data_IF_114511893993
#
_entry.id   IF_114511893993
#
_cell.length_a   1.000
_cell.length_b   1.000
_cell.length_c   1.000
_cell.angle_alpha   90.00
_cell.angle_beta   90.00
_cell.angle_gamma   90.00
#
_symmetry.space_group_name_H-M   'P 1'
#
loop_
_entity.id
_entity.type
_entity.pdbx_description
1 polymer ?
#
# COMPACT_ATOMS: atom_id res chain seq x y z
N UNK A 1 -26.11 3.75 -34.84
CA UNK A 1 -26.11 3.89 -32.68
C UNK A 1 -24.89 3.89 -31.92
N UNK A 2 -24.19 2.95 -32.34
CA UNK A 2 -23.18 2.94 -31.10
C UNK A 2 -21.66 4.18 -32.10
N UNK A 3 -21.82 4.16 -32.81
CA UNK A 3 -20.86 4.46 -33.68
C UNK A 3 -21.09 6.48 -34.43
N UNK A 4 -23.03 6.20 -34.59
CA UNK A 4 -23.69 7.46 -34.95
C UNK A 4 -25.16 7.13 -34.54
N UNK A 5 -25.32 8.25 -33.42
CA UNK A 5 -26.13 8.77 -32.73
C UNK A 5 -25.84 10.00 -32.25
N UNK A 6 -27.23 10.31 -31.29
CA UNK A 6 -26.84 11.53 -29.60
C UNK A 6 -25.94 10.76 -28.95
N UNK A 7 -25.76 11.40 -28.10
CA UNK A 7 -25.32 11.39 -26.73
C UNK A 7 -25.97 10.16 -26.06
N UNK A 8 -27.10 10.49 -25.71
CA UNK A 8 -28.47 10.03 -25.51
C UNK A 8 -28.61 8.40 -25.82
N UNK A 9 -28.73 8.47 -27.58
CA UNK A 9 -28.77 7.10 -28.19
C UNK A 9 -27.42 6.18 -28.24
N UNK A 10 -26.48 7.03 -27.90
CA UNK A 10 -25.18 5.96 -27.42
C UNK A 10 -25.30 5.14 -26.28
N UNK A 11 -25.98 5.94 -25.04
CA UNK A 11 -26.67 5.74 -24.02
C UNK A 11 -27.40 4.38 -23.76
N UNK A 12 -28.77 4.67 -24.52
CA UNK A 12 -29.66 3.65 -24.21
C UNK A 12 -29.35 2.39 -24.74
N UNK A 13 -28.33 2.86 -26.24
CA UNK A 13 -27.67 1.20 -27.25
C UNK A 13 -27.00 0.31 -26.04
N UNK A 14 -25.96 1.20 -25.34
CA UNK A 14 -25.24 0.72 -24.58
C UNK A 14 -25.85 -0.07 -23.46
N UNK A 15 -26.84 0.15 -23.09
CA UNK A 15 -27.70 -0.21 -21.72
C UNK A 15 -28.73 -1.33 -22.42
N UNK A 16 -28.87 -1.23 -23.79
CA UNK A 16 -30.02 -2.38 -24.27
C UNK A 16 -28.36 -3.34 -24.24
N UNK A 17 -27.33 -3.06 -25.20
CA UNK A 17 -26.41 -4.48 -25.17
C UNK A 17 -25.91 -4.54 -24.17
N UNK A 18 -25.75 -4.30 -22.73
CA UNK A 18 -25.74 -4.72 -21.71
C UNK A 18 -26.26 -5.51 -20.87
N UNK A 19 -27.82 -4.94 -21.24
CA UNK A 19 -28.92 -5.93 -20.62
C UNK A 19 -29.11 -7.12 -21.61
N UNK A 20 -28.91 -7.05 -22.60
CA UNK A 20 -28.72 -8.54 -23.66
C UNK A 20 -27.38 -9.66 -23.32
N UNK A 21 -26.25 -8.59 -22.73
CA UNK A 21 -25.05 -9.33 -22.78
C UNK A 21 -25.09 -10.11 -21.53
N UNK A 22 -26.02 -9.45 -20.45
CA UNK A 22 -25.96 -10.65 -18.89
C UNK A 22 -26.79 -11.27 -18.65
N UNK A 23 -27.62 -11.84 -19.98
CA UNK A 23 -28.50 -12.94 -20.20
C UNK A 23 -27.45 -14.08 -20.72
N UNK A 24 -27.82 -15.03 -19.93
CA UNK A 24 -26.63 -16.35 -20.17
C UNK A 24 -26.23 -16.88 -21.53
N UNK A 25 -27.13 -16.83 -21.75
CA UNK A 25 -27.91 -17.33 -23.23
C UNK A 25 -27.24 -16.57 -24.37
N UNK A 26 -27.05 -15.16 -24.85
CA UNK A 26 -26.84 -14.19 -25.39
C UNK A 26 -25.41 -13.61 -25.38
N UNK A 27 -24.79 -14.48 -24.41
CA UNK A 27 -23.02 -13.67 -24.24
C UNK A 27 -22.23 -14.39 -25.69
N UNK A 28 -22.29 -15.59 -26.19
CA UNK A 28 -20.99 -15.84 -27.21
C UNK A 28 -21.81 -15.24 -28.34
N UNK A 29 -23.19 -15.14 -28.38
CA UNK A 29 -23.64 -14.33 -30.21
C UNK A 29 -23.21 -12.89 -30.12
N UNK A 30 -23.30 -12.30 -28.67
CA UNK A 30 -22.48 -10.98 -28.49
C UNK A 30 -21.18 -10.63 -28.53
N UNK A 31 -20.27 -11.51 -28.24
CA UNK A 31 -19.15 -11.60 -28.16
C UNK A 31 -18.20 -12.16 -29.76
N UNK A 32 -19.48 -13.05 -30.94
CA UNK A 32 -19.48 -13.45 -32.11
C UNK A 32 -19.89 -12.27 -32.85
N UNK A 33 -20.73 -11.38 -32.76
CA UNK A 33 -21.08 -10.14 -33.16
C UNK A 33 -19.78 -8.80 -33.13
N UNK A 34 -18.89 -9.24 -32.58
CA UNK A 34 -18.12 -8.61 -32.73
C UNK A 34 -18.07 -7.40 -31.62
N UNK A 35 -18.64 -7.00 -30.73
CA UNK A 35 -19.29 -5.83 -29.50
C UNK A 35 -17.92 -5.32 -29.03
N UNK A 36 -16.73 -6.01 -28.89
CA UNK A 36 -15.60 -5.19 -28.31
C UNK A 36 -15.45 -3.82 -29.00
N UNK A 37 -15.25 -4.26 -30.09
CA UNK A 37 -14.39 -3.33 -31.28
C UNK A 37 -15.02 -1.66 -31.34
N UNK A 38 -16.70 -1.76 -31.39
CA UNK A 38 -17.20 -0.44 -31.44
C UNK A 38 -17.44 0.10 -30.55
N UNK A 39 -17.15 -0.99 -28.92
CA UNK A 39 -16.73 -0.46 -27.64
C UNK A 39 -15.70 0.78 -27.37
N UNK A 40 -14.57 0.09 -27.78
CA UNK A 40 -13.34 0.29 -27.76
C UNK A 40 -13.08 1.79 -28.31
N UNK A 41 -14.17 1.84 -28.96
CA UNK A 41 -13.50 3.12 -30.64
C UNK A 41 -15.12 3.86 -29.65
N UNK A 42 -15.52 3.91 -29.41
CA UNK A 42 -16.55 4.82 -28.44
C UNK A 42 -15.89 5.13 -27.06
N UNK A 43 -15.03 4.38 -26.42
CA UNK A 43 -13.75 4.82 -25.38
C UNK A 43 -12.81 5.67 -25.69
N UNK A 44 -12.74 5.43 -26.67
CA UNK A 44 -11.62 6.70 -26.95
C UNK A 44 -12.26 7.69 -27.76
N UNK A 45 -13.47 7.82 -27.97
CA UNK A 45 -13.02 8.85 -28.80
C UNK A 45 -14.46 9.73 -27.69
N UNK A 46 -14.44 9.80 -26.28
CA UNK A 46 -15.33 9.56 -25.14
C UNK A 46 -14.82 10.52 -24.25
N UNK A 47 -14.62 11.52 -22.97
CA UNK A 47 -13.79 11.82 -22.14
C UNK A 47 -14.03 10.22 -21.13
N UNK A 48 -12.72 10.20 -20.71
CA UNK A 48 -12.56 9.35 -19.66
C UNK A 48 -13.48 8.77 -18.38
N UNK A 49 -13.70 10.37 -18.14
CA UNK A 49 -14.49 10.94 -16.65
C UNK A 49 -15.88 10.85 -17.01
N UNK A 50 -16.47 10.19 -18.57
CA UNK A 50 -18.13 10.79 -18.36
C UNK A 50 -18.38 9.17 -18.02
N UNK A 51 -19.78 9.50 -17.98
CA UNK A 51 -20.68 8.66 -17.44
C UNK A 51 -20.39 7.22 -18.43
N UNK A 52 -20.62 7.86 -20.31
CA UNK A 52 -20.29 7.32 -21.23
C UNK A 52 -19.16 6.18 -21.12
N UNK A 53 -18.17 6.66 -20.51
CA UNK A 53 -16.87 5.97 -20.16
C UNK A 53 -17.27 4.69 -19.13
N UNK A 54 -17.58 5.20 -18.13
CA UNK A 54 -17.61 4.49 -17.10
C UNK A 54 -18.86 3.19 -17.63
N UNK A 55 -19.68 3.39 -18.30
CA UNK A 55 -20.74 2.53 -18.73
C UNK A 55 -19.97 1.32 -20.08
N UNK A 56 -19.13 1.97 -20.67
CA UNK A 56 -18.43 1.14 -21.78
C UNK A 56 -17.37 0.09 -21.07
N UNK A 57 -16.61 0.89 -20.44
CA UNK A 57 -16.17 0.06 -19.19
C UNK A 57 -16.49 -1.36 -17.97
N UNK A 58 -17.62 -0.72 -17.76
CA UNK A 58 -18.46 -1.61 -17.12
C UNK A 58 -18.76 -2.88 -17.70
N UNK A 59 -19.27 -2.48 -19.22
CA UNK A 59 -19.55 -3.82 -20.42
C UNK A 59 -18.30 -4.39 -20.39
N UNK A 60 -17.25 -3.72 -20.99
CA UNK A 60 -15.96 -4.30 -21.25
C UNK A 60 -15.21 -5.51 -20.37
N UNK A 61 -15.65 -4.59 -19.03
CA UNK A 61 -15.14 -5.70 -17.88
C UNK A 61 -15.76 -6.85 -17.84
N UNK A 62 -16.74 -7.12 -18.35
CA UNK A 62 -17.67 -8.17 -18.28
C UNK A 62 -17.49 -9.35 -19.60
N UNK A 63 -17.52 -8.61 -20.34
CA UNK A 63 -17.22 -9.68 -21.56
C UNK A 63 -15.66 -9.85 -21.47
N UNK A 64 -15.04 -9.25 -20.84
CA UNK A 64 -13.05 -9.60 -20.46
C UNK A 64 -13.54 -10.47 -19.42
N UNK A 65 -14.54 -11.14 -18.59
CA UNK A 65 -14.51 -12.57 -18.38
C UNK A 65 -14.48 -13.55 -19.00
N UNK A 66 -14.78 -13.28 -20.28
CA UNK A 66 -14.44 -14.30 -21.56
C UNK A 66 -13.20 -14.78 -22.44
N UNK A 67 -12.88 -15.33 -22.95
CA UNK A 67 -11.57 -15.77 -23.60
C UNK A 67 -11.63 -14.63 -25.12
N UNK A 68 -12.56 -14.54 -25.51
CA UNK A 68 -12.91 -14.13 -26.68
C UNK A 68 -12.59 -12.45 -26.22
N UNK A 69 -13.28 -12.21 -25.43
CA UNK A 69 -13.54 -10.89 -25.16
C UNK A 69 -12.02 -10.34 -25.19
N UNK A 70 -11.15 -11.20 -23.90
CA UNK A 70 -9.75 -10.67 -23.60
C UNK A 70 -9.30 -10.61 -25.23
N UNK A 71 -9.53 -11.83 -25.79
CA UNK A 71 -8.50 -11.55 -27.11
C UNK A 71 -9.04 -10.42 -27.97
N UNK A 72 -10.17 -10.24 -28.28
CA UNK A 72 -10.60 -8.54 -29.03
C UNK A 72 -10.30 -7.69 -28.48
N UNK A 73 -10.19 -7.27 -27.35
CA UNK A 73 -9.54 -6.35 -26.79
C UNK A 73 -7.96 -6.03 -26.79
N UNK A 74 -7.24 -7.08 -27.19
CA UNK A 74 -5.94 -6.96 -27.06
C UNK A 74 -5.78 -6.80 -28.73
N UNK A 75 -6.64 -7.75 -29.69
CA UNK A 75 -6.28 -7.19 -30.83
C UNK A 75 -6.79 -6.22 -31.63
N UNK A 76 -7.07 -5.50 -30.72
CA UNK A 76 -8.02 -4.02 -31.47
C UNK A 76 -6.72 -2.85 -31.23
N UNK A 77 -6.48 -2.67 -31.99
CA UNK A 77 -5.39 -1.58 -31.83
C UNK A 77 -5.59 -0.81 -30.94
N UNK A 78 -5.04 -0.06 -29.97
CA UNK A 78 -5.29 0.91 -28.93
C UNK A 78 -5.87 0.72 -27.87
N UNK A 79 -6.60 -0.47 -27.99
CA UNK A 79 -7.37 -1.10 -27.26
C UNK A 79 -6.87 -1.31 -25.44
N UNK A 80 -6.15 -1.93 -25.26
CA UNK A 80 -5.66 -1.79 -23.74
C UNK A 80 -5.29 -0.44 -23.26
N UNK A 81 -4.72 0.06 -24.16
CA UNK A 81 -4.37 1.98 -24.03
C UNK A 81 -5.58 2.82 -23.54
N UNK A 82 -6.90 2.26 -23.93
CA UNK A 82 -7.65 2.93 -23.88
C UNK A 82 -8.20 2.71 -22.15
N UNK A 83 -8.28 1.15 -21.98
CA UNK A 83 -8.54 0.83 -20.52
C UNK A 83 -7.85 1.80 -19.46
N UNK A 84 -6.33 2.01 -20.14
CA UNK A 84 -5.09 2.31 -19.19
C UNK A 84 -5.63 3.59 -18.85
N UNK A 85 -6.20 4.32 -19.83
CA UNK A 85 -6.15 6.08 -19.56
C UNK A 85 -7.20 6.13 -18.88
N UNK A 86 -8.30 4.49 -18.93
CA UNK A 86 -9.91 5.07 -17.98
C UNK A 86 -9.46 4.93 -16.59
N UNK A 87 -8.31 4.03 -16.44
CA UNK A 87 -7.85 4.02 -15.10
C UNK A 87 -7.30 4.96 -14.34
N UNK A 88 -6.38 6.07 -15.51
CA UNK A 88 -5.68 7.25 -15.14
C UNK A 88 -6.63 8.16 -14.70
N UNK A 89 -7.28 8.22 -15.63
CA UNK A 89 -7.90 9.84 -15.65
C UNK A 89 -10.23 9.48 -15.16
N UNK A 90 -10.51 8.62 -15.18
CA UNK A 90 -11.85 7.80 -15.04
C UNK A 90 -12.39 8.60 -14.11
N UNK A 91 -13.86 8.36 -13.84
CA UNK A 91 -14.56 8.56 -12.67
C UNK A 91 -14.18 7.82 -11.29
N UNK A 92 -14.42 7.42 -10.72
CA UNK A 92 -14.44 6.61 -9.32
C UNK A 92 -14.89 5.66 -9.92
N UNK A 93 -16.13 5.30 -10.30
CA UNK A 93 -16.83 3.79 -10.79
C UNK A 93 -15.82 3.44 -11.89
N UNK A 94 -15.85 3.98 -13.20
CA UNK A 94 -15.06 3.74 -14.09
C UNK A 94 -13.27 3.24 -13.84
N UNK A 95 -12.49 3.87 -13.09
CA UNK A 95 -11.29 3.51 -12.38
C UNK A 95 -11.68 2.11 -11.86
N UNK A 96 -12.92 1.97 -11.18
CA UNK A 96 -12.67 0.45 -10.49
C UNK A 96 -12.61 -0.52 -11.57
N UNK A 97 -13.87 -0.13 -12.46
CA UNK A 97 -14.15 -1.11 -13.68
C UNK A 97 -12.79 -1.38 -14.75
N UNK A 98 -12.05 -0.13 -14.78
CA UNK A 98 -10.62 -0.63 -15.71
C UNK A 98 -9.64 -1.02 -14.60
N UNK A 99 -10.26 -0.78 -13.43
CA UNK A 99 -8.32 -2.06 -12.66
C UNK A 99 -8.99 -3.35 -12.53
N UNK A 100 -10.50 -3.78 -12.31
CA UNK A 100 -10.96 -4.99 -12.55
C UNK A 100 -10.97 -5.77 -13.56
N UNK A 101 -10.73 -4.71 -15.22
CA UNK A 101 -10.40 -5.42 -16.24
C UNK A 101 -9.32 -6.25 -16.64
N UNK A 102 -8.58 -5.11 -15.89
CA UNK A 102 -7.18 -5.53 -16.36
C UNK A 102 -6.84 -6.85 -15.14
N UNK A 103 -6.99 -6.35 -13.76
CA UNK A 103 -7.04 -7.95 -13.05
C UNK A 103 -7.90 -9.34 -13.53
N UNK A 104 -8.68 -9.14 -14.42
CA UNK A 104 -9.07 -10.51 -15.10
C UNK A 104 -8.50 -10.59 -16.07
N UNK A 105 -7.64 -9.54 -16.66
CA UNK A 105 -7.09 -10.61 -17.88
C UNK A 105 -5.72 -11.78 -17.33
N UNK A 106 -4.63 -10.87 -16.11
CA UNK A 106 -3.91 -11.51 -15.52
C UNK A 106 -4.21 -12.40 -14.79
N UNK A 107 -5.13 -12.66 -14.10
CA UNK A 107 -6.00 -13.91 -13.60
C UNK A 107 -6.60 -14.86 -14.00
N UNK A 108 -6.87 -14.67 -15.51
CA UNK A 108 -6.90 -15.60 -16.44
C UNK A 108 -5.86 -16.26 -16.70
N UNK A 109 -5.15 -16.25 -17.37
CA UNK A 109 -3.72 -16.48 -18.09
C UNK A 109 -2.56 -14.75 -17.98
N UNK A 110 -1.86 -15.37 -16.62
CA UNK A 110 -0.88 -14.19 -16.37
C UNK A 110 0.50 -14.06 -17.60
N UNK A 111 0.87 -15.42 -18.12
CA UNK A 111 1.74 -15.10 -19.25
C UNK A 111 1.37 -14.68 -20.40
N UNK A 112 0.50 -14.79 -20.81
CA UNK A 112 -0.72 -14.16 -21.69
C UNK A 112 -0.79 -12.63 -21.73
N UNK A 113 -1.44 -12.37 -20.74
CA UNK A 113 -1.55 -10.68 -20.52
C UNK A 113 -0.57 -9.96 -20.13
N UNK A 114 0.11 -10.15 -18.89
CA UNK A 114 1.18 -9.46 -18.10
C UNK A 114 1.85 -8.35 -19.23
N UNK A 115 2.67 -8.67 -20.30
CA UNK A 115 3.41 -8.09 -20.83
C UNK A 115 2.79 -7.05 -21.52
N UNK A 116 1.52 -7.57 -22.34
CA UNK A 116 0.78 -6.29 -23.13
C UNK A 116 -0.08 -5.32 -22.01
N UNK A 117 -0.44 -5.79 -20.55
CA UNK A 117 -0.49 -4.76 -19.76
C UNK A 117 0.87 -3.71 -19.08
N UNK A 118 1.79 -4.39 -19.19
CA UNK A 118 3.02 -3.56 -18.91
C UNK A 118 3.25 -2.58 -19.81
N UNK A 119 3.44 -2.87 -21.03
CA UNK A 119 3.82 -1.85 -22.39
C UNK A 119 3.07 -0.66 -22.52
N UNK A 120 1.70 -0.90 -22.38
CA UNK A 120 0.46 0.23 -21.70
C UNK A 120 1.02 1.49 -21.04
N UNK A 121 2.16 0.49 -19.87
CA UNK A 121 2.26 1.82 -18.74
C UNK A 121 1.36 2.04 -17.64
N UNK A 122 0.93 1.26 -17.40
CA UNK A 122 -0.33 1.34 -16.23
C UNK A 122 -0.12 1.11 -14.51
N UNK A 123 1.54 0.79 -14.42
CA UNK A 123 1.77 1.09 -13.29
C UNK A 123 1.72 2.36 -12.42
N UNK A 124 2.34 3.45 -13.08
CA UNK A 124 1.93 4.70 -11.90
C UNK A 124 0.67 4.86 -11.97
N UNK A 125 -0.54 4.32 -12.63
CA UNK A 125 -1.88 4.53 -12.51
C UNK A 125 -2.23 3.93 -11.66
N UNK A 126 -1.98 2.56 -11.18
CA UNK A 126 -1.97 1.71 -10.25
C UNK A 126 -1.89 1.80 -8.92
N UNK A 127 -0.24 2.14 -8.97
CA UNK A 127 -0.22 2.98 -7.33
C UNK A 127 -0.94 4.10 -7.10
N UNK A 128 -0.99 4.70 -8.16
CA UNK A 128 -2.08 6.45 -7.55
C UNK A 128 -3.71 5.16 -7.05
N UNK A 129 -4.19 4.53 -7.66
CA UNK A 129 -4.99 3.79 -7.31
C UNK A 129 -5.12 3.07 -5.82
N UNK A 130 -3.72 2.67 -5.55
CA UNK A 130 -3.61 1.97 -4.05
C UNK A 130 -3.80 2.95 -2.70
N UNK A 131 -4.26 4.03 -3.63
CA UNK A 131 -4.00 5.24 -2.00
C UNK A 131 -5.29 5.92 -1.96
N UNK A 132 -5.43 6.29 -3.22
CA UNK A 132 -6.95 7.11 -3.98
C UNK A 132 -8.49 6.70 -4.39
N UNK A 133 -8.04 5.05 -4.82
CA UNK A 133 -9.27 4.50 -5.07
C UNK A 133 -10.03 4.36 -4.24
N UNK A 134 -11.27 3.75 -4.62
CA UNK A 134 -12.18 3.02 -4.06
C UNK A 134 -11.42 1.98 -3.10
N UNK A 135 -12.25 1.37 -2.29
CA UNK A 135 -12.03 -0.07 -1.34
C UNK A 135 -12.07 -0.83 -2.28
N UNK A 136 -12.49 -1.21 -3.07
CA UNK A 136 -12.22 -2.28 -3.99
C UNK A 136 -11.47 -2.09 -5.17
N UNK A 137 -11.31 -0.71 -5.67
CA UNK A 137 -10.34 -0.81 -6.27
C UNK A 137 -8.92 -0.66 -5.81
N UNK A 138 -8.47 -0.02 -4.83
CA UNK A 138 -7.39 -0.37 -3.74
C UNK A 138 -7.20 -1.77 -3.81
N UNK A 139 -8.01 -2.91 -3.53
CA UNK A 139 -7.52 -4.23 -3.15
C UNK A 139 -7.25 -4.96 -4.55
N UNK A 140 -7.86 -4.28 -5.82
CA UNK A 140 -7.62 -4.90 -6.93
C UNK A 140 -6.35 -4.44 -7.57
N UNK A 141 -6.22 -3.04 -7.32
CA UNK A 141 -4.58 -2.43 -7.72
C UNK A 141 -3.48 -3.23 -7.21
N UNK A 142 -4.06 -3.75 -5.69
CA UNK A 142 -3.11 -4.54 -5.17
C UNK A 142 -2.28 -5.83 -6.10
N UNK A 143 -3.52 -6.60 -5.80
CA UNK A 143 -3.58 -7.72 -6.58
C UNK A 143 -3.18 -8.01 -7.90
N UNK A 144 -3.39 -6.65 -8.63
CA UNK A 144 -3.06 -6.83 -10.20
C UNK A 144 -0.85 -6.69 -9.91
N UNK A 145 -1.06 -5.45 -9.16
CA UNK A 145 0.84 -5.21 -8.86
C UNK A 145 1.43 -6.23 -8.20
N UNK A 146 0.64 -7.11 -7.95
CA UNK A 146 1.67 -8.85 -7.27
C UNK A 146 1.74 -9.84 -8.28
N UNK A 147 0.83 -9.47 -9.33
CA UNK A 147 0.44 -10.45 -10.53
C UNK A 147 1.86 -9.74 -11.94
N UNK A 148 1.60 -8.48 -11.79
CA UNK A 148 2.69 -7.97 -12.55
C UNK A 148 4.19 -7.95 -12.22
N UNK A 149 4.11 -7.71 -10.94
CA UNK A 149 5.42 -8.37 -10.90
C UNK A 149 6.21 -9.72 -11.57
N UNK A 150 7.46 -9.73 -11.66
CA UNK A 150 8.85 -10.86 -12.52
C UNK A 150 8.51 -12.20 -11.23
N UNK A 151 8.26 -11.74 -9.95
CA UNK A 151 8.74 -12.63 -9.00
C UNK A 151 7.18 -13.70 -9.01
N UNK A 152 7.05 -15.03 -8.57
CA UNK A 152 6.00 -15.22 -8.53
C UNK A 152 5.39 -14.45 -6.85
N UNK A 153 4.15 -14.29 -6.81
CA UNK A 153 3.58 -14.55 -5.46
C UNK A 153 3.62 -15.14 -4.51
N UNK A 154 4.58 -14.30 -3.53
CA UNK A 154 5.20 -14.56 -2.27
C UNK A 154 3.90 -15.23 -1.73
N UNK A 155 3.40 -15.94 -1.03
CA UNK A 155 2.23 -16.48 -0.56
C UNK A 155 2.07 -15.27 1.04
N UNK A 156 1.00 -14.56 0.41
CA UNK A 156 0.84 -13.40 1.72
C UNK A 156 -0.25 -13.96 1.79
N UNK A 157 -0.62 -15.08 2.24
CA UNK A 157 -1.74 -15.80 3.20
C UNK A 157 -1.13 -16.19 4.43
N UNK A 158 -1.53 -15.08 5.33
CA UNK A 158 -1.13 -14.31 6.72
C UNK A 158 -1.70 -12.97 6.97
N UNK A 159 -2.69 -12.58 8.34
CA UNK A 159 -3.33 -12.17 8.77
C UNK A 159 -2.43 -10.54 8.42
N UNK A 160 -2.45 -9.16 8.92
CA UNK A 160 -1.70 -8.23 8.64
C UNK A 160 -0.29 -8.13 9.46
N UNK A 161 0.73 -8.83 9.12
CA UNK A 161 2.14 -8.76 9.46
C UNK A 161 3.05 -8.22 8.92
N UNK A 162 3.01 -7.25 7.72
CA UNK A 162 3.74 -6.69 6.97
C UNK A 162 4.39 -5.81 7.26
N UNK A 163 3.76 -4.76 8.35
CA UNK A 163 4.37 -4.32 9.72
C UNK A 163 5.70 -4.74 10.48
N UNK A 164 4.93 -6.03 10.94
CA UNK A 164 5.79 -7.21 11.81
C UNK A 164 7.14 -7.65 11.06
N UNK A 165 6.83 -7.91 10.24
CA UNK A 165 7.68 -8.36 8.88
C UNK A 165 9.56 -7.92 9.11
N UNK A 166 8.76 -6.01 8.90
CA UNK A 166 9.23 -5.60 8.60
C UNK A 166 10.57 -4.66 9.95
N UNK A 167 9.84 -4.43 10.93
CA UNK A 167 9.87 -4.53 11.95
C UNK A 167 10.87 -5.93 12.54
N UNK A 168 10.94 -6.78 12.35
CA UNK A 168 11.30 -7.91 12.85
C UNK A 168 12.57 -7.84 12.24
N UNK A 169 12.47 -8.27 10.76
CA UNK A 169 13.93 -7.88 10.07
C UNK A 169 14.82 -6.43 10.55
N UNK A 170 14.08 -5.37 10.73
CA UNK A 170 14.91 -3.97 11.22
C UNK A 170 15.49 -4.92 12.80
N UNK A 171 14.78 -5.38 13.75
CA UNK A 171 15.10 -5.99 14.72
C UNK A 171 15.81 -6.71 14.77
N UNK A 172 16.13 -7.42 13.90
CA UNK A 172 17.01 -9.18 13.62
C UNK A 172 18.62 -8.24 13.18
N UNK A 173 18.19 -7.30 12.06
CA UNK A 173 19.90 -6.44 11.63
C UNK A 173 20.14 -5.39 12.48
N UNK A 174 19.22 -5.05 13.52
CA UNK A 174 19.70 -3.96 14.92
C UNK A 174 20.34 -5.17 15.48
N UNK A 175 19.85 -6.43 16.21
CA UNK A 175 20.77 -7.17 17.09
C UNK A 175 21.63 -7.90 16.58
N UNK A 176 22.14 -8.21 15.14
CA UNK A 176 22.55 -8.59 14.89
C UNK A 176 24.01 -7.69 14.28
N UNK A 177 23.59 -6.78 14.25
CA UNK A 177 25.03 -5.28 14.65
C UNK A 177 25.31 -5.05 15.75
N UNK A 178 24.15 -5.15 16.85
CA UNK A 178 24.60 -4.77 18.20
C UNK A 178 25.84 -6.01 19.10
N UNK A 179 25.43 -7.11 18.44
CA UNK A 179 26.36 -8.00 18.99
C UNK A 179 27.62 -8.15 18.46
N UNK A 180 28.05 -6.69 17.86
CA UNK A 180 29.66 -6.68 17.25
C UNK A 180 30.20 -5.89 18.44
N UNK A 181 30.08 -5.21 19.49
CA UNK A 181 29.96 -4.18 20.21
C UNK A 181 30.16 -4.52 21.82
N UNK A 182 29.95 -5.57 21.86
CA UNK A 182 30.21 -5.80 23.54
C UNK A 182 31.48 -5.75 24.22
N UNK A 183 32.35 -5.92 23.38
CA UNK A 183 33.62 -5.73 24.32
C UNK A 183 34.55 -4.44 24.68
N UNK A 184 33.74 -3.50 24.41
CA UNK A 184 34.21 -2.05 24.33
C UNK A 184 32.92 -1.28 25.35
N UNK A 185 31.74 -1.41 25.36
CA UNK A 185 30.79 -1.35 25.87
C UNK A 185 31.08 -1.90 27.94
N UNK A 186 31.43 -3.03 27.79
CA UNK A 186 31.08 -3.70 28.87
C UNK A 186 32.14 -3.20 30.00
N UNK A 187 33.61 -2.94 28.91
CA UNK A 187 34.70 -1.84 29.97
C UNK A 187 34.39 -0.73 30.40
N UNK A 188 33.99 0.45 29.19
CA UNK A 188 33.63 1.53 29.68
C UNK A 188 32.51 1.51 30.68
N UNK A 189 31.62 0.67 31.08
CA UNK A 189 30.62 0.10 32.15
C UNK A 189 31.36 0.01 33.50
N UNK A 190 32.19 -1.11 33.69
CA UNK A 190 33.52 -1.42 34.45
C UNK A 190 34.03 -0.62 34.63
N UNK A 191 34.76 0.95 33.67
CA UNK A 191 35.59 1.79 34.00
C UNK A 191 34.40 3.16 35.05
N UNK A 192 33.32 3.09 34.53
CA UNK A 192 32.57 4.20 34.95
C UNK A 192 32.15 3.49 36.31
N UNK A 193 31.74 2.47 36.85
CA UNK A 193 31.32 2.19 38.11
C UNK A 193 32.63 2.15 39.23
N UNK A 194 34.14 1.70 38.66
CA UNK A 194 35.28 2.02 39.34
C UNK A 194 35.65 3.86 39.71
N UNK A 195 35.17 4.23 38.74
CA UNK A 195 35.50 5.76 38.83
C UNK A 195 34.20 6.27 39.90
N UNK A 196 33.18 5.71 39.74
CA UNK A 196 31.84 6.11 41.21
C UNK A 196 32.32 5.45 42.16
N UNK A 197 32.77 4.37 42.39
CA UNK A 197 33.00 3.71 44.13
C UNK A 197 34.29 4.58 44.47
N UNK A 198 35.78 5.02 43.61
CA UNK A 198 36.69 5.78 43.75
C UNK A 198 36.39 7.13 44.56
N UNK A 199 35.07 7.70 43.60
CA UNK A 199 35.12 9.07 44.03
C UNK A 199 34.53 9.13 45.28
N UNK A 200 33.04 8.07 45.76
CA UNK A 200 32.63 7.89 47.09
C UNK A 200 33.50 8.03 47.91
N UNK A 201 34.44 6.68 47.73
CA UNK A 201 35.66 6.45 49.41
C UNK A 201 36.69 7.94 49.10
N UNK A 202 37.01 8.24 48.48
CA UNK A 202 37.16 9.69 48.50
C UNK A 202 36.48 10.68 49.12
N UNK A 203 35.43 11.35 48.50
CA UNK A 203 34.77 12.05 49.51
C UNK A 203 34.43 11.24 51.09
N UNK A 204 33.90 10.11 51.47
CA UNK A 204 34.09 9.66 52.73
C UNK A 204 35.21 9.94 53.36
N UNK A 205 36.35 9.50 53.35
CA UNK A 205 38.06 9.98 53.52
C UNK A 205 38.04 11.49 53.85
N UNK A 206 37.52 12.17 53.23
CA UNK A 206 37.58 14.15 53.00
C UNK A 206 36.51 14.33 54.07
N UNK A 207 35.51 13.54 54.35
CA UNK A 207 34.43 13.69 55.26
C UNK A 207 34.64 13.43 56.43
N UNK A 208 35.23 12.26 56.51
CA UNK A 208 36.15 11.58 57.97
C UNK A 208 37.04 12.45 58.46
N UNK A 209 37.78 13.25 57.35
CA UNK A 209 38.96 14.08 57.94
C UNK A 209 38.78 15.39 58.35
N UNK A 210 37.56 15.85 57.67
CA UNK A 210 36.69 16.95 58.14
C UNK A 210 36.28 16.48 59.62
N UNK A 211 35.53 15.61 59.89
CA UNK A 211 34.71 15.28 61.08
C UNK A 211 35.82 15.17 62.73
N UNK A 212 37.13 14.43 62.03
CA UNK A 212 38.41 14.25 62.70
C UNK A 212 38.77 15.85 63.07
N UNK A 213 38.70 17.25 61.95
CA UNK A 213 39.00 18.26 62.55
C UNK A 213 38.02 19.15 63.47
N UNK A 214 36.85 18.36 63.43
CA UNK A 214 35.61 19.11 64.24
C UNK A 214 35.49 18.31 66.01
N UNK A 215 36.65 17.44 65.98
CA UNK A 215 36.91 16.95 67.58
C UNK A 215 38.07 16.35 67.82
N UNK A 216 38.56 17.91 68.30
CA UNK A 216 39.19 17.58 69.69
C UNK A 216 38.40 18.96 70.53
N UNK A 217 37.77 18.42 71.28
CA UNK A 217 38.03 19.16 73.23
C UNK A 217 37.09 20.03 73.46
N UNK A 218 35.76 20.09 74.38
CA UNK A 218 35.49 21.00 75.16
C UNK A 218 35.50 22.36 75.44
N UNK A 219 34.28 22.98 75.61
CA UNK A 219 33.71 23.79 76.78
C UNK A 219 32.64 24.86 75.98
N UNK A 220 31.53 25.44 77.16
CA UNK A 220 31.18 26.19 77.34
C UNK A 220 29.50 26.01 76.74
N UNK A 221 28.49 25.76 77.93
CA UNK A 221 27.72 26.54 77.99
C UNK A 221 26.15 26.15 77.14
N UNK A 222 25.21 25.23 77.34
CA UNK A 222 23.88 25.10 77.26
C UNK A 222 23.23 25.43 78.32
N UNK A 223 22.97 26.81 78.77
CA UNK A 223 21.90 27.48 79.24
C UNK A 223 20.55 28.40 79.00
N UNK A 224 19.04 27.40 79.46
CA UNK A 224 18.08 28.05 79.17
C UNK A 224 17.74 28.67 77.79
N UNK A 225 16.08 27.44 77.65
CA UNK A 225 15.05 27.36 77.23
C UNK A 225 14.29 28.00 77.89
N UNK A 226 13.42 29.08 78.01
CA UNK A 226 12.02 28.85 78.97
C UNK A 226 11.37 30.13 78.26
N UNK A 227 10.03 29.32 78.16
CA UNK A 227 8.59 29.80 78.22
C UNK A 227 8.69 30.83 76.94
N UNK A 228 7.17 30.87 76.51
CA UNK A 228 6.27 30.26 76.51
C UNK A 228 4.74 30.56 75.30
N UNK A 229 3.76 29.99 75.38
CA UNK A 229 2.44 30.22 74.81
C UNK A 229 2.31 30.82 73.94
N UNK A 230 1.12 30.75 73.10
CA UNK A 230 -0.56 30.42 73.34
C UNK A 230 -0.89 30.06 71.82
#
# INVERSE_FOLDING_TARGET
>A
MLTSGSLQGKVDALMALYNIATVHENRIPVLAAGACTPLIRLLKDCKKSSKVAEKVIALLEFLMGFEEGRCSVTKEDGGLLAIVEVLEEGSFQGREHAVGALLTMCQSDRGKYRNFILEEGVIPGLLELTVQGSIRAQENARKLLDLLRDSPPQHRSGPPAAASNMLRSIAYDIAAHVDSAESGTVNARKMLTEMVQLSMEQSMRHLQQRAHVYSPSLSSAASTAKVFTK
#
